data_IF_537339440659
#
_entry.id   IF_537339440659
#
_cell.length_a   1.000
_cell.length_b   1.000
_cell.length_c   1.000
_cell.angle_alpha   90.00
_cell.angle_beta   90.00
_cell.angle_gamma   90.00
#
_symmetry.space_group_name_H-M   'P 1'
#
loop_
_entity.id
_entity.type
_entity.pdbx_description
1 polymer ?
#
# COMPACT_ATOMS: atom_id res chain seq x y z
N UNK A 1 -15.28 -9.06 -38.25
CA UNK A 1 -15.17 -8.58 -36.84
C UNK A 1 -14.86 -9.99 -36.09
N UNK A 2 -13.54 -10.39 -35.38
CA UNK A 2 -13.31 -11.30 -34.78
C UNK A 2 -13.12 -10.86 -33.50
N UNK A 3 -13.79 -11.24 -32.30
CA UNK A 3 -13.61 -10.74 -31.06
C UNK A 3 -12.22 -11.42 -30.51
N UNK A 4 -11.22 -10.58 -30.15
CA UNK A 4 -10.23 -11.08 -29.09
C UNK A 4 -10.28 -11.57 -27.79
N UNK A 5 -11.03 -12.96 -27.49
CA UNK A 5 -11.12 -12.85 -26.01
C UNK A 5 -9.61 -12.70 -25.65
N UNK A 6 -8.79 -12.35 -24.94
CA UNK A 6 -8.13 -12.18 -23.84
C UNK A 6 -8.55 -13.23 -22.56
N UNK A 7 -7.97 -14.40 -22.87
CA UNK A 7 -8.13 -15.28 -21.91
C UNK A 7 -7.36 -14.67 -20.84
N UNK A 8 -7.63 -13.85 -19.64
CA UNK A 8 -7.04 -13.99 -18.83
C UNK A 8 -6.73 -15.33 -18.02
N UNK A 9 -5.70 -15.27 -18.56
CA UNK A 9 -4.67 -16.75 -17.56
C UNK A 9 -4.49 -16.74 -16.01
N UNK A 10 -5.56 -16.68 -14.69
CA UNK A 10 -5.33 -16.61 -13.52
C UNK A 10 -4.05 -17.64 -13.01
N UNK A 11 -3.11 -16.70 -12.50
CA UNK A 11 -1.69 -17.43 -12.71
C UNK A 11 -2.50 -18.59 -10.84
N UNK A 12 -2.05 -19.83 -11.26
CA UNK A 12 -2.91 -21.07 -10.26
C UNK A 12 -1.57 -20.30 -9.02
N UNK A 13 -2.72 -20.36 -8.14
CA UNK A 13 -1.93 -19.81 -6.41
C UNK A 13 -1.42 -21.49 -6.25
N UNK A 14 -0.44 -21.47 -5.81
CA UNK A 14 0.07 -22.75 -5.24
C UNK A 14 -0.53 -23.30 -3.89
N UNK A 15 -0.79 -24.15 -3.43
CA UNK A 15 -1.13 -24.86 -2.40
C UNK A 15 -0.25 -25.74 -1.80
N UNK A 16 -0.05 -25.40 -0.27
CA UNK A 16 0.99 -26.22 0.76
C UNK A 16 0.52 -27.20 1.71
N UNK A 17 1.02 -28.09 2.33
CA UNK A 17 0.22 -28.80 3.08
C UNK A 17 0.95 -28.63 4.09
N UNK A 18 0.74 -28.75 5.66
CA UNK A 18 0.74 -28.80 6.82
C UNK A 18 0.41 -29.54 7.13
N UNK A 19 1.47 -30.52 7.97
CA UNK A 19 1.04 -31.90 8.49
C UNK A 19 1.66 -31.22 10.39
N UNK A 20 0.29 -31.28 10.87
CA UNK A 20 -0.51 -31.21 12.45
C UNK A 20 -0.18 -32.55 13.27
N UNK A 21 -0.22 -32.13 14.79
CA UNK A 21 -0.71 -33.45 15.19
C UNK A 21 -2.15 -33.57 15.29
N UNK A 22 -3.13 -32.94 14.99
CA UNK A 22 -4.32 -32.80 14.77
C UNK A 22 -4.53 -33.33 12.98
N UNK A 23 -3.49 -34.02 12.28
CA UNK A 23 -3.66 -34.32 10.66
C UNK A 23 -3.08 -33.13 9.83
N UNK A 24 -3.64 -33.77 8.67
CA UNK A 24 -2.88 -32.67 7.50
C UNK A 24 -4.12 -31.34 7.22
N UNK A 25 -3.53 -30.24 7.24
CA UNK A 25 -4.47 -29.43 6.55
C UNK A 25 -3.59 -28.40 5.07
N UNK A 26 -4.41 -28.39 4.06
CA UNK A 26 -4.47 -27.73 3.18
C UNK A 26 -4.59 -26.54 2.82
N UNK A 27 -3.87 -25.20 2.41
CA UNK A 27 -3.97 -23.91 2.24
C UNK A 27 -3.55 -23.83 1.11
N UNK A 28 -4.06 -22.30 0.53
CA UNK A 28 -3.43 -22.09 -0.45
C UNK A 28 -2.09 -20.90 0.03
N UNK A 29 -1.12 -20.42 -0.96
CA UNK A 29 -0.01 -19.62 -0.13
C UNK A 29 -0.29 -18.66 0.28
N UNK A 30 -1.28 -17.70 0.05
CA UNK A 30 -1.50 -16.58 1.41
C UNK A 30 -2.31 -16.76 2.21
N UNK A 31 -3.26 -17.60 2.04
CA UNK A 31 -3.79 -17.91 3.26
C UNK A 31 -2.66 -18.36 4.38
N UNK A 32 -1.54 -19.47 4.05
CA UNK A 32 -0.68 -19.86 4.81
C UNK A 32 0.35 -18.75 5.15
N UNK A 33 0.65 -17.70 4.83
CA UNK A 33 1.50 -16.77 4.71
C UNK A 33 0.52 -15.84 6.12
N UNK A 34 -0.57 -15.61 5.90
CA UNK A 34 -1.61 -14.44 6.68
C UNK A 34 -1.63 -15.39 8.09
N UNK A 35 -1.41 -16.85 8.14
CA UNK A 35 -0.92 -16.69 9.16
C UNK A 35 0.15 -16.76 10.10
N UNK A 36 1.03 -16.37 9.10
CA UNK A 36 2.39 -16.10 9.76
C UNK A 36 2.37 -14.36 10.06
N UNK A 37 1.02 -13.83 9.72
CA UNK A 37 0.51 -12.17 10.15
C UNK A 37 1.14 -11.45 8.52
N UNK A 38 1.34 -11.76 7.51
CA UNK A 38 1.71 -11.43 6.36
C UNK A 38 0.89 -11.09 5.05
N UNK A 39 0.45 -9.99 5.30
CA UNK A 39 -0.41 -9.48 3.85
C UNK A 39 0.45 -8.91 2.87
N UNK A 40 -0.48 -9.47 0.98
CA UNK A 40 0.28 -9.02 0.23
C UNK A 40 -0.55 -7.37 -0.61
N UNK A 41 0.09 -7.00 -0.48
CA UNK A 41 -0.53 -5.72 -1.64
C UNK A 41 -0.23 -5.44 -3.08
N UNK A 42 -0.82 -6.16 -3.81
CA UNK A 42 -0.06 -5.95 -5.12
C UNK A 42 -0.71 -6.19 -5.76
N UNK A 43 -0.39 -5.17 -7.32
CA UNK A 43 -1.25 -4.63 -8.31
C UNK A 43 -1.83 -3.43 -7.95
N UNK A 44 -2.79 -3.07 -8.62
CA UNK A 44 -3.76 -1.41 -8.29
C UNK A 44 -4.56 -1.97 -7.61
N UNK A 45 -4.47 -0.73 -6.40
CA UNK A 45 -5.15 -0.29 -5.54
C UNK A 45 -7.05 0.03 -5.68
N UNK A 46 -8.16 -1.06 -5.40
CA UNK A 46 -9.40 -0.89 -5.50
C UNK A 46 -9.99 -1.03 -4.51
N UNK A 47 -11.62 -0.83 -4.64
CA UNK A 47 -12.06 -1.00 -3.99
C UNK A 47 -12.02 -2.76 -2.98
N UNK A 48 -12.22 -3.25 -4.30
CA UNK A 48 -11.53 -4.96 -3.58
C UNK A 48 -10.41 -5.26 -3.19
N UNK A 49 -9.46 -4.77 -3.66
CA UNK A 49 -8.19 -5.01 -2.59
C UNK A 49 -8.17 -3.88 -1.30
N UNK A 50 -8.97 -3.24 -1.05
CA UNK A 50 -9.05 -2.50 0.11
C UNK A 50 -9.84 -3.46 1.32
N UNK A 51 -11.23 -3.62 0.77
CA UNK A 51 -12.05 -4.45 1.31
C UNK A 51 -10.86 -6.04 2.00
N UNK A 52 -10.49 -6.61 1.22
CA UNK A 52 -9.66 -7.67 1.19
C UNK A 52 -8.33 -7.52 2.51
N UNK A 53 -7.75 -6.43 2.27
CA UNK A 53 -6.78 -5.89 3.39
C UNK A 53 -7.13 -5.45 4.48
N UNK A 54 -8.26 -4.72 4.75
CA UNK A 54 -9.07 -4.13 5.86
C UNK A 54 -9.33 -5.71 6.72
N UNK A 55 -10.28 -6.49 5.99
CA UNK A 55 -10.68 -7.81 6.71
C UNK A 55 -9.58 -8.31 7.05
N UNK A 56 -8.09 -8.34 6.58
CA UNK A 56 -7.20 -9.45 7.07
C UNK A 56 -6.76 -8.45 7.97
N UNK A 57 -6.50 -6.96 7.97
CA UNK A 57 -6.00 -6.19 9.59
C UNK A 57 -6.88 -6.55 10.60
N UNK A 58 -8.22 -6.58 10.41
CA UNK A 58 -9.12 -6.51 11.73
C UNK A 58 -9.09 -8.23 11.92
N UNK A 59 -9.12 -8.85 11.23
CA UNK A 59 -8.72 -10.74 11.24
C UNK A 59 -7.75 -10.67 12.05
N UNK A 60 -6.28 -10.25 11.90
CA UNK A 60 -5.09 -10.47 12.72
C UNK A 60 -5.07 -9.46 13.86
N UNK A 61 -5.92 -8.52 14.28
CA UNK A 61 -5.57 -7.92 15.10
C UNK A 61 -6.69 -8.78 16.33
N UNK A 62 -8.10 -9.48 16.09
CA UNK A 62 -8.61 -9.92 16.81
C UNK A 62 -7.99 -11.41 17.29
N UNK A 63 -7.18 -11.92 16.24
CA UNK A 63 -6.30 -12.87 16.93
C UNK A 63 -5.00 -12.87 17.72
N UNK A 64 -4.54 -11.85 17.69
CA UNK A 64 -3.29 -11.36 17.97
C UNK A 64 -2.70 -9.57 18.61
N UNK A 65 -3.65 -8.84 19.39
CA UNK A 65 -3.39 -7.60 19.34
C UNK A 65 -2.29 -6.96 19.45
N UNK A 66 -1.20 -7.98 20.00
CA UNK A 66 0.18 -7.44 20.78
C UNK A 66 0.98 -7.77 19.38
N UNK A 67 1.26 -8.37 18.53
CA UNK A 67 1.59 -8.78 17.76
C UNK A 67 1.36 -7.93 16.75
N UNK A 68 3.21 -7.52 15.78
CA UNK A 68 3.17 -6.74 14.51
C UNK A 68 2.39 -6.92 13.43
N UNK A 69 2.14 -6.82 12.41
CA UNK A 69 1.61 -7.48 11.18
C UNK A 69 2.50 -7.12 10.10
N UNK A 70 2.92 -7.66 9.08
CA UNK A 70 3.85 -7.39 8.18
C UNK A 70 2.75 -7.21 6.67
N UNK A 71 3.19 -5.73 6.36
CA UNK A 71 2.52 -5.61 4.60
C UNK A 71 3.64 -5.74 3.29
N UNK A 72 3.91 -6.57 2.91
CA UNK A 72 4.35 -6.62 1.49
C UNK A 72 3.86 -6.02 0.28
N UNK A 73 4.30 -4.83 -0.11
CA UNK A 73 4.15 -3.95 -1.19
C UNK A 73 4.37 -4.12 -2.12
N UNK A 74 3.44 -4.47 -3.48
CA UNK A 74 4.24 -3.98 -5.08
C UNK A 74 3.06 -3.58 -5.56
N UNK A 75 3.00 -2.10 -6.05
CA UNK A 75 1.64 -1.50 -6.43
C UNK A 75 2.00 -0.25 -7.47
N UNK A 76 1.24 0.14 -8.46
CA UNK A 76 1.38 1.23 -9.12
C UNK A 76 0.89 1.86 -8.45
N UNK A 77 0.31 2.23 -7.48
CA UNK A 77 -1.21 2.56 -7.06
C UNK A 77 -2.58 2.51 -7.43
N UNK A 78 -3.12 3.25 -7.21
CA UNK A 78 -4.47 3.32 -7.50
C UNK A 78 -5.44 4.46 -7.18
N UNK A 79 -6.86 3.92 -6.79
CA UNK A 79 -7.80 4.76 -5.92
C UNK A 79 -7.75 5.13 -4.58
N UNK A 80 -7.37 6.36 -4.85
CA UNK A 80 -7.36 7.66 -3.62
C UNK A 80 -7.97 6.65 -2.38
N UNK A 81 -9.57 6.74 -2.18
CA UNK A 81 -10.10 6.28 -1.40
C UNK A 81 -10.37 5.13 -0.87
N UNK A 82 -10.03 3.82 -1.62
CA UNK A 82 -9.16 2.83 -1.20
C UNK A 82 -7.98 2.62 -0.42
N UNK A 83 -6.85 3.88 -1.13
CA UNK A 83 -6.07 3.75 -0.25
C UNK A 83 -6.26 4.38 1.16
N UNK A 84 -6.93 5.02 1.40
CA UNK A 84 -7.21 5.77 2.82
C UNK A 84 -8.47 4.81 3.31
N UNK A 85 -9.18 3.72 3.04
CA UNK A 85 -9.70 3.34 3.78
C UNK A 85 -8.36 2.17 4.51
N UNK A 86 -7.63 1.60 3.89
CA UNK A 86 -6.75 1.11 4.54
C UNK A 86 -6.03 2.00 4.62
N UNK A 87 -5.20 2.73 4.61
CA UNK A 87 -4.43 3.46 5.60
C UNK A 87 -4.84 3.93 7.30
N UNK A 88 -6.26 4.26 6.69
CA UNK A 88 -7.40 4.32 7.93
C UNK A 88 -7.14 3.64 8.77
N UNK A 89 -7.10 2.34 8.35
CA UNK A 89 -7.80 0.85 9.45
C UNK A 89 -5.86 0.92 9.88
N UNK A 90 -5.17 0.50 9.04
CA UNK A 90 -3.93 0.60 9.63
C UNK A 90 -3.48 1.39 10.80
N UNK A 91 -3.69 2.64 11.24
CA UNK A 91 -3.51 3.52 12.06
C UNK A 91 -4.98 3.49 12.95
N UNK A 92 -5.95 2.46 12.95
CA UNK A 92 -6.81 2.62 13.75
C UNK A 92 -6.80 1.16 14.65
N UNK A 93 -6.21 0.12 13.88
CA UNK A 93 -6.42 -1.53 14.58
C UNK A 93 -5.02 -0.63 15.70
N UNK A 94 -4.61 -2.02 16.43
CA UNK A 94 -3.59 -1.98 17.77
C UNK A 94 -2.76 -2.50 17.41
N UNK A 95 -1.94 -3.57 16.56
CA UNK A 95 -1.43 -4.04 16.36
C UNK A 95 -0.27 -2.75 15.56
N UNK A 96 1.07 -3.09 15.62
CA UNK A 96 1.93 -1.80 14.70
C UNK A 96 2.08 -2.90 13.13
N UNK A 97 1.94 -1.88 12.27
CA UNK A 97 1.73 -2.13 11.26
C UNK A 97 3.52 -2.21 10.56
N UNK A 98 4.10 -3.07 10.17
CA UNK A 98 5.27 -2.62 9.29
C UNK A 98 4.90 -3.01 7.67
N UNK A 99 4.99 -2.07 6.87
CA UNK A 99 5.48 -2.29 5.74
C UNK A 99 6.45 -2.37 4.88
N UNK A 100 7.11 -3.45 4.09
CA UNK A 100 8.43 -3.80 2.38
C UNK A 100 7.75 -3.42 1.69
N UNK A 101 8.82 -2.79 1.00
CA UNK A 101 8.75 -2.59 -0.49
C UNK A 101 9.39 -3.90 -1.49
N UNK A 102 8.67 -4.19 -2.09
CA UNK A 102 8.71 -5.47 -3.58
C UNK A 102 8.68 -4.97 -4.39
N UNK A 103 9.90 -4.87 -5.38
CA UNK A 103 10.33 -4.13 -6.84
C UNK A 103 9.50 -2.30 -6.98
N UNK A 104 7.66 -2.55 -6.76
CA UNK A 104 7.27 -1.07 -6.94
C UNK A 104 6.40 -0.46 -5.73
N UNK A 105 6.93 0.65 -5.09
CA UNK A 105 5.74 1.31 -4.52
C UNK A 105 5.47 2.82 -5.23
N UNK A 106 4.77 2.92 -6.02
CA UNK A 106 3.66 3.99 -6.73
C UNK A 106 2.95 4.87 -5.72
N UNK A 107 2.55 6.10 -6.34
CA UNK A 107 1.11 6.64 -5.55
C UNK A 107 0.74 6.60 -4.37
N UNK A 108 -0.52 5.66 -4.73
CA UNK A 108 -0.98 5.07 -3.59
C UNK A 108 -0.16 4.14 -2.77
N UNK A 109 0.60 3.26 -3.45
CA UNK A 109 1.38 2.41 -3.05
C UNK A 109 2.65 3.09 -2.54
N UNK A 110 3.15 3.92 -2.41
CA UNK A 110 4.10 4.97 -1.50
C UNK A 110 3.58 5.17 -0.07
N UNK A 111 1.93 5.87 -0.81
CA UNK A 111 1.30 6.36 0.47
C UNK A 111 1.26 5.18 1.34
N UNK A 112 0.98 4.14 1.35
CA UNK A 112 0.78 3.02 2.23
C UNK A 112 2.31 2.50 2.89
N UNK A 113 3.11 2.67 1.62
CA UNK A 113 4.60 1.94 2.83
C UNK A 113 4.90 3.49 3.59
N UNK A 114 4.63 4.75 3.34
CA UNK A 114 4.92 5.55 4.33
C UNK A 114 4.01 5.44 6.01
N UNK A 115 2.84 4.73 5.33
CA UNK A 115 1.82 4.67 6.63
C UNK A 115 2.21 3.63 7.31
N UNK A 116 3.44 2.54 7.51
CA UNK A 116 3.83 1.74 8.28
C UNK A 116 4.40 2.36 9.64
N UNK A 117 4.38 1.53 10.86
CA UNK A 117 5.23 2.48 11.58
C UNK A 117 6.66 2.74 12.26
N UNK A 118 6.19 3.81 12.34
CA UNK A 118 7.44 4.27 12.43
C UNK A 118 8.80 3.45 13.06
N UNK A 119 10.31 3.26 11.89
CA UNK A 119 10.98 2.12 12.51
C UNK A 119 11.06 0.76 11.72
N UNK A 120 9.83 0.68 11.59
CA UNK A 120 9.42 -0.54 10.53
C UNK A 120 8.75 -0.29 9.21
N UNK A 121 9.56 0.63 8.33
CA UNK A 121 8.55 1.13 7.29
C UNK A 121 10.30 0.33 6.66
N UNK A 122 10.18 -0.41 5.00
CA UNK A 122 11.12 -0.66 4.80
C UNK A 122 10.97 -1.01 2.92
N UNK A 123 12.10 -0.93 2.69
CA UNK A 123 12.57 -1.80 0.81
C UNK A 123 13.62 -2.54 0.94
N UNK A 124 13.41 -3.60 -0.02
CA UNK A 124 14.25 -4.05 -0.53
C UNK A 124 15.04 -3.19 -1.38
N UNK A 125 16.73 -3.60 -1.92
CA UNK A 125 17.66 -3.27 -2.24
C UNK A 125 16.93 -2.05 -3.65
N UNK A 126 16.68 -3.21 -4.73
CA UNK A 126 16.11 -2.85 -5.95
C UNK A 126 15.17 -2.50 -6.23
N UNK A 127 14.30 -1.80 -5.36
CA UNK A 127 12.38 -1.08 -5.37
C UNK A 127 12.90 0.22 -5.45
N UNK A 128 11.85 0.46 -6.33
CA UNK A 128 11.22 2.07 -6.90
C UNK A 128 10.47 2.66 -6.12
N UNK A 129 10.39 3.70 -5.51
CA UNK A 129 9.54 4.44 -4.93
C UNK A 129 9.09 5.74 -6.00
N UNK A 130 7.63 5.90 -5.78
CA UNK A 130 7.25 7.19 -6.58
C UNK A 130 5.93 7.55 -5.99
N UNK A 131 6.33 8.76 -5.48
CA UNK A 131 5.33 10.39 -5.49
C UNK A 131 5.04 11.00 -6.24
N UNK A 132 4.06 11.60 -6.62
CA UNK A 132 2.93 12.40 -7.11
C UNK A 132 1.62 12.99 -6.65
N UNK A 133 1.42 14.19 -7.25
CA UNK A 133 -0.14 14.20 -6.71
C UNK A 133 -1.21 13.57 -7.56
N UNK A 134 -2.43 13.61 -6.62
CA UNK A 134 -3.73 12.61 -7.24
C UNK A 134 -3.62 13.23 -8.79
N UNK A 135 -4.04 12.01 -9.74
CA UNK A 135 -4.51 12.55 -10.53
C UNK A 135 -6.32 12.19 -10.76
N UNK A 136 -7.07 13.27 -11.27
CA UNK A 136 -8.72 13.45 -11.10
C UNK A 136 -8.88 13.98 -12.63
N UNK A 137 -10.07 13.86 -13.03
CA UNK A 137 -11.13 14.46 -14.17
C UNK A 137 -12.19 14.43 -13.46
N UNK A 138 -13.15 15.56 -14.41
CA UNK A 138 -14.61 15.51 -14.04
C UNK A 138 -15.05 16.48 -16.06
N UNK A 139 -16.01 15.50 -15.55
CA UNK A 139 -17.30 15.87 -17.05
C UNK A 139 -18.67 16.61 -16.10
N UNK A 140 -19.27 16.82 -16.59
CA UNK A 140 -20.91 17.84 -16.33
C UNK A 140 -21.02 18.93 -16.28
N UNK A 141 -21.70 19.82 -15.44
CA UNK A 141 -22.32 20.98 -15.75
C UNK A 141 -21.58 21.79 -15.05
N UNK A 142 -20.44 23.14 -15.12
CA UNK A 142 -19.94 24.02 -14.90
C UNK A 142 -19.83 23.64 -13.45
N UNK A 143 -20.91 23.54 -12.77
CA UNK A 143 -20.80 24.03 -11.10
C UNK A 143 -20.48 22.31 -10.52
N UNK A 144 -20.68 21.16 -10.99
CA UNK A 144 -20.31 19.90 -11.13
C UNK A 144 -18.83 19.84 -10.74
N UNK A 145 -17.93 20.44 -11.97
CA UNK A 145 -16.87 20.51 -12.27
C UNK A 145 -15.86 20.96 -11.47
N UNK A 146 -16.59 21.96 -10.84
CA UNK A 146 -16.44 23.21 -9.67
C UNK A 146 -16.11 22.06 -8.58
N UNK A 147 -17.42 21.34 -7.98
CA UNK A 147 -16.94 20.98 -7.40
C UNK A 147 -16.06 19.40 -7.01
N UNK A 148 -16.26 18.87 -7.99
CA UNK A 148 -14.61 17.91 -8.32
C UNK A 148 -13.25 18.51 -7.94
N UNK A 149 -13.45 19.19 -8.49
CA UNK A 149 -12.11 19.99 -9.01
C UNK A 149 -11.77 20.39 -7.41
N UNK A 150 -12.25 21.32 -6.34
CA UNK A 150 -12.15 21.29 -5.19
C UNK A 150 -11.89 20.40 -4.45
N UNK A 151 -12.58 19.42 -4.31
CA UNK A 151 -12.50 17.84 -3.63
C UNK A 151 -10.92 16.99 -4.03
N UNK A 152 -10.52 17.14 -5.30
CA UNK A 152 -9.01 17.01 -5.58
C UNK A 152 -8.19 17.49 -4.99
N UNK A 153 -8.63 18.92 -4.89
CA UNK A 153 -7.30 19.93 -4.87
C UNK A 153 -7.43 19.81 -3.02
N UNK A 154 -8.64 19.40 -2.42
CA UNK A 154 -8.78 18.95 -0.93
C UNK A 154 -7.81 17.81 -0.59
N UNK A 155 -8.17 16.95 -1.30
CA UNK A 155 -7.39 15.27 -1.32
C UNK A 155 -5.77 15.68 -1.11
N UNK A 156 -5.34 16.48 -2.64
CA UNK A 156 -3.79 16.99 -2.62
C UNK A 156 -3.33 17.00 -1.57
N UNK A 157 -4.11 18.38 -1.13
CA UNK A 157 -3.49 19.10 0.52
C UNK A 157 -3.84 18.27 1.42
N UNK A 158 -4.24 16.97 2.07
CA UNK A 158 -4.47 16.19 2.65
C UNK A 158 -3.88 15.32 2.65
N UNK A 159 -3.28 14.08 1.55
CA UNK A 159 -2.14 13.69 0.93
C UNK A 159 -0.71 14.36 1.28
N UNK A 160 -0.37 14.91 1.16
CA UNK A 160 0.97 16.28 1.10
C UNK A 160 1.11 16.32 2.55
N UNK A 161 0.02 16.54 3.61
CA UNK A 161 0.18 16.94 5.13
C UNK A 161 0.60 15.81 5.66
N UNK A 162 -0.05 14.66 5.18
CA UNK A 162 0.50 13.08 5.62
C UNK A 162 1.82 12.70 5.33
N UNK A 163 2.01 13.02 4.43
CA UNK A 163 3.76 12.75 3.93
C UNK A 163 4.59 13.73 4.52
N UNK A 164 4.55 14.63 4.52
CA UNK A 164 5.12 15.65 5.51
C UNK A 164 5.37 14.94 6.36
N UNK A 165 3.89 15.15 7.45
CA UNK A 165 4.18 14.60 8.99
C UNK A 165 4.70 13.32 8.98
N UNK A 166 4.95 12.20 8.35
CA UNK A 166 5.42 10.61 8.17
C UNK A 166 6.76 10.51 7.50
N UNK A 167 7.12 12.02 6.83
CA UNK A 167 8.34 11.87 6.23
C UNK A 167 9.35 12.88 6.98
N UNK A 168 9.04 13.56 7.41
CA UNK A 168 9.86 15.10 8.60
C UNK A 168 10.08 16.19 7.61
N UNK A 169 10.08 15.82 6.34
CA UNK A 169 9.79 16.60 5.39
C UNK A 169 9.09 18.14 5.49
N UNK A 170 9.45 19.26 4.98
CA UNK A 170 8.58 20.50 5.47
C UNK A 170 7.31 20.24 3.87
N UNK A 171 6.08 20.67 4.19
CA UNK A 171 4.95 20.77 3.54
C UNK A 171 5.70 21.26 1.88
N UNK A 172 6.12 22.80 2.33
CA UNK A 172 6.44 23.20 0.89
C UNK A 172 7.53 22.03 -0.19
N UNK A 173 8.24 21.25 0.41
CA UNK A 173 8.82 20.40 -0.25
C UNK A 173 8.30 19.34 -0.64
N UNK A 174 7.55 18.59 0.03
CA UNK A 174 6.37 17.91 -0.42
C UNK A 174 5.27 18.38 -1.67
N UNK A 175 5.34 19.48 -1.45
CA UNK A 175 4.38 20.00 -2.47
C UNK A 175 4.98 20.37 -3.75
N UNK A 176 6.14 20.41 -4.15
CA UNK A 176 7.02 20.87 -4.68
C UNK A 176 7.67 19.43 -5.25
N UNK A 177 7.76 18.05 -4.86
CA UNK A 177 8.11 17.33 -5.25
C UNK A 177 7.01 15.85 -5.84
N UNK A 178 5.88 16.59 -4.95
CA UNK A 178 4.61 15.59 -5.92
C UNK A 178 3.94 16.35 -6.61
N UNK A 179 4.41 17.15 -7.18
CA UNK A 179 3.64 17.85 -8.32
C UNK A 179 4.03 17.67 -9.63
N UNK A 180 4.45 16.57 -9.89
CA UNK A 180 5.43 15.74 -10.88
C UNK A 180 5.74 14.19 -10.21
N UNK A 181 5.74 13.04 -10.99
CA UNK A 181 6.41 12.03 -10.97
C UNK A 181 7.58 12.36 -10.68
N UNK A 182 7.61 11.73 -9.17
CA UNK A 182 9.25 11.64 -8.44
C UNK A 182 9.26 10.23 -8.04
N UNK A 183 10.38 9.43 -8.59
CA UNK A 183 11.12 8.15 -8.26
C UNK A 183 12.18 8.55 -7.52
N UNK A 184 12.49 7.53 -6.97
CA UNK A 184 13.47 7.38 -5.75
C UNK A 184 13.66 5.74 -5.62
N UNK A 185 15.06 5.63 -5.80
CA UNK A 185 15.96 4.29 -4.96
C UNK A 185 14.65 4.18 -3.46
N UNK A 186 15.69 2.73 -3.59
CA UNK A 186 15.44 2.17 -1.50
C UNK A 186 16.26 3.51 -1.21
N UNK A 187 17.59 3.76 -1.34
CA UNK A 187 17.91 4.66 -0.59
C UNK A 187 18.03 5.81 -0.66
N UNK A 188 17.79 6.39 -1.38
CA UNK A 188 16.93 8.04 -1.79
C UNK A 188 15.56 8.28 -1.22
N UNK A 189 14.62 6.68 -0.91
CA UNK A 189 13.78 6.96 -0.28
C UNK A 189 13.57 6.81 1.56
N UNK A 190 14.53 6.34 1.68
CA UNK A 190 14.96 6.27 2.69
C UNK A 190 16.01 7.94 3.60
N UNK A 191 16.66 8.39 2.54
CA UNK A 191 16.96 9.32 2.90
C UNK A 191 15.67 10.64 2.90
N UNK A 192 14.88 10.75 2.43
CA UNK A 192 13.73 11.24 2.25
C UNK A 192 12.74 11.07 3.47
N UNK A 193 12.95 9.83 3.78
CA UNK A 193 11.94 9.80 5.31
C UNK A 193 10.57 8.35 5.11
N UNK A 194 10.35 8.35 3.51
CA UNK A 194 9.25 7.19 3.55
C UNK A 194 9.65 5.76 3.96
N UNK A 195 10.62 5.31 3.87
CA UNK A 195 10.75 4.45 4.43
C UNK A 195 12.37 4.39 6.22
N UNK A 196 12.43 3.28 6.84
CA UNK A 196 13.74 3.95 7.72
C UNK A 196 14.60 2.91 8.06
N UNK A 197 14.65 2.16 6.69
CA UNK A 197 16.04 1.17 6.56
C UNK A 197 15.67 0.68 4.77
N UNK A 198 16.79 0.17 4.29
CA UNK A 198 16.74 -0.65 3.07
C UNK A 198 17.24 -2.14 3.82
N UNK A 199 16.56 -3.03 3.69
CA UNK A 199 17.10 -4.28 3.98
C UNK A 199 17.32 -5.66 2.23
N UNK A 200 18.54 -5.75 2.74
CA UNK A 200 19.12 -6.94 1.85
C UNK A 200 18.57 -8.13 2.33
N UNK A 201 18.41 -8.74 3.80
CA UNK A 201 18.76 -10.03 4.04
C UNK A 201 17.48 -10.05 5.25
N UNK A 202 16.77 -11.15 5.32
CA UNK A 202 15.44 -11.07 6.52
C UNK A 202 16.45 -11.42 7.67
N UNK A 203 15.87 -10.88 8.55
CA UNK A 203 16.87 -11.53 10.28
C UNK A 203 16.24 -12.25 10.76
#
# INVERSE_FOLDING_TARGET
MRASWRRHTMALVPMVVEQTNRGERSYDIYSRLLKDRIIFLTGEINDQMADLVVAQLLFLESEDPDKDIQIYINSPGGSVSAGFAIYDTMQYIKPHVSTICVGLAASMGAFLLLAGEKGKRYALPNADIMIHQPLGGAQGQAADIQIHAEKILKTRDQLNKIIAERTGQTLKKVKKDTDRDYYMSAEEAKAYGIIDDVIEKRQ
#
